data_IF_834047023773
#
_entry.id   IF_834047023773
#
_cell.length_a   1.000
_cell.length_b   1.000
_cell.length_c   1.000
_cell.angle_alpha   90.00
_cell.angle_beta   90.00
_cell.angle_gamma   90.00
#
_symmetry.space_group_name_H-M   'P 1'
#
loop_
_entity.id
_entity.type
_entity.pdbx_description
1 polymer ?
#
# COMPACT_ATOMS: atom_id res chain seq x y z
N UNK A 1 14.04 -10.73 -9.16
CA UNK A 1 14.04 -9.08 -8.84
C UNK A 1 15.20 -8.55 -9.26
N UNK A 2 15.95 -7.60 -9.89
CA UNK A 2 16.57 -6.69 -9.26
C UNK A 2 16.87 -6.04 -8.16
N UNK A 3 18.28 -6.32 -7.27
CA UNK A 3 18.16 -5.88 -6.21
C UNK A 3 18.88 -4.59 -6.29
N UNK A 4 18.88 -3.52 -4.91
CA UNK A 4 19.80 -2.10 -5.34
C UNK A 4 20.19 -2.01 -4.50
N UNK A 5 21.91 -1.86 -4.15
CA UNK A 5 22.53 -1.53 -3.30
C UNK A 5 22.52 -0.63 -2.36
N UNK A 6 22.42 -0.48 -1.23
CA UNK A 6 22.32 0.63 -0.31
C UNK A 6 23.59 0.40 0.89
N UNK A 7 23.85 1.83 1.16
CA UNK A 7 24.94 2.08 2.20
C UNK A 7 23.87 2.72 3.47
N UNK A 8 23.98 1.38 5.04
CA UNK A 8 23.43 2.23 5.46
C UNK A 8 23.99 3.10 6.76
N UNK A 9 24.03 3.63 7.64
CA UNK A 9 24.51 3.47 9.06
C UNK A 9 23.65 2.93 9.90
N UNK A 10 24.28 2.09 10.91
CA UNK A 10 23.31 1.66 12.04
C UNK A 10 23.78 1.55 13.28
N UNK A 11 23.71 1.75 14.58
CA UNK A 11 24.09 1.69 15.87
C UNK A 11 24.78 -0.21 15.86
N UNK A 12 25.63 -0.17 16.88
CA UNK A 12 26.25 -1.28 17.27
C UNK A 12 25.48 -2.67 18.11
N UNK A 13 24.64 -1.61 18.29
CA UNK A 13 23.23 -3.17 19.32
C UNK A 13 22.62 -3.33 17.85
N UNK A 14 22.42 -2.64 16.77
CA UNK A 14 21.70 -3.11 15.67
C UNK A 14 22.65 -3.96 15.20
N UNK A 15 23.71 -3.78 14.94
CA UNK A 15 24.92 -4.80 14.16
C UNK A 15 24.97 -6.23 14.68
N UNK A 16 24.72 -5.63 16.82
CA UNK A 16 25.10 -7.70 16.94
C UNK A 16 23.60 -8.41 16.68
N UNK A 17 22.70 -7.11 16.88
CA UNK A 17 21.17 -7.98 16.91
C UNK A 17 21.11 -8.64 15.59
N UNK A 18 21.22 -8.18 14.50
CA UNK A 18 21.06 -8.77 13.10
C UNK A 18 22.31 -10.30 13.01
N UNK A 19 23.31 -10.12 12.92
CA UNK A 19 24.51 -10.75 13.72
C UNK A 19 23.43 -12.30 14.34
N UNK A 20 23.05 -11.92 15.54
CA UNK A 20 22.10 -13.13 16.17
C UNK A 20 21.42 -13.91 14.93
N UNK A 21 20.49 -13.04 14.55
CA UNK A 21 19.39 -13.78 13.51
C UNK A 21 19.69 -14.22 12.31
N UNK A 22 21.04 -14.26 11.63
CA UNK A 22 21.82 -14.70 11.19
C UNK A 22 22.54 -16.26 11.63
N UNK A 23 23.09 -16.17 12.53
CA UNK A 23 23.67 -17.61 13.58
C UNK A 23 22.33 -18.15 13.53
N UNK A 24 21.50 -17.67 14.09
CA UNK A 24 20.24 -18.36 14.23
C UNK A 24 19.56 -19.35 13.00
N UNK A 25 20.44 -18.97 11.76
CA UNK A 25 19.49 -19.42 10.22
C UNK A 25 18.67 -19.35 10.11
N UNK A 26 17.84 -17.90 10.61
CA UNK A 26 16.73 -17.37 9.98
C UNK A 26 17.10 -16.52 8.26
N UNK A 27 18.36 -16.54 8.42
CA UNK A 27 19.38 -15.35 7.24
C UNK A 27 19.88 -15.51 6.89
N UNK A 28 20.69 -15.61 5.74
CA UNK A 28 21.56 -15.97 5.10
C UNK A 28 22.73 -14.28 5.38
N UNK A 29 22.13 -13.18 5.16
CA UNK A 29 23.36 -11.92 5.66
C UNK A 29 21.85 -10.74 5.78
N UNK A 30 22.71 -9.56 6.07
CA UNK A 30 22.63 -8.55 6.47
C UNK A 30 21.27 -7.92 5.57
N UNK A 31 21.81 -7.89 4.36
CA UNK A 31 20.53 -8.00 3.37
C UNK A 31 18.97 -8.38 3.33
N UNK A 32 19.42 -9.46 3.26
CA UNK A 32 17.91 -10.72 3.72
C UNK A 32 17.51 -10.18 4.99
N UNK A 33 17.91 -9.84 6.20
CA UNK A 33 17.08 -9.80 7.56
C UNK A 33 16.48 -8.30 6.98
N UNK A 34 17.61 -7.30 6.57
CA UNK A 34 16.65 -5.73 6.56
C UNK A 34 15.69 -5.87 5.33
N UNK A 35 15.84 -6.79 4.49
CA UNK A 35 14.64 -6.72 3.74
C UNK A 35 13.13 -7.34 4.07
N UNK A 36 13.40 -7.90 5.40
CA UNK A 36 12.34 -8.99 6.07
C UNK A 36 11.79 -7.74 7.15
N UNK A 37 12.69 -7.16 7.59
CA UNK A 37 12.44 -5.96 8.48
C UNK A 37 11.03 -4.98 7.36
N UNK A 38 11.37 -4.39 6.45
CA UNK A 38 11.00 -3.84 5.61
C UNK A 38 9.69 -3.98 5.45
N UNK A 39 9.82 -5.49 4.53
CA UNK A 39 8.69 -6.12 4.50
C UNK A 39 7.54 -6.17 5.78
N UNK A 40 7.99 -6.83 6.68
CA UNK A 40 7.03 -6.69 7.89
C UNK A 40 6.36 -4.83 8.61
N UNK A 41 7.42 -3.96 8.06
CA UNK A 41 7.01 -3.10 8.18
C UNK A 41 6.05 -2.43 7.45
N UNK A 42 5.83 -2.63 6.09
CA UNK A 42 4.91 -2.39 5.25
C UNK A 42 3.52 -3.06 5.35
N UNK A 43 3.56 -4.11 5.72
CA UNK A 43 2.75 -5.30 6.11
C UNK A 43 1.78 -4.50 6.88
N UNK A 44 2.46 -4.55 8.37
CA UNK A 44 1.81 -4.03 9.60
C UNK A 44 1.42 -2.66 8.97
N UNK A 45 1.85 -1.83 8.02
CA UNK A 45 0.90 -0.68 7.55
C UNK A 45 0.54 -0.23 6.63
N UNK A 46 0.40 -1.62 5.98
CA UNK A 46 -0.49 -1.54 4.43
C UNK A 46 -1.66 -0.62 4.19
N UNK A 47 -2.52 -1.11 5.44
CA UNK A 47 -3.98 -0.78 5.51
C UNK A 47 -4.43 0.88 5.66
N UNK A 48 -3.35 1.52 6.55
CA UNK A 48 -2.88 2.69 6.98
C UNK A 48 -2.35 3.47 5.30
N UNK A 49 -1.23 3.00 4.70
CA UNK A 49 -0.99 3.62 3.54
C UNK A 49 -1.86 3.61 2.33
N UNK A 50 -2.27 2.61 2.14
CA UNK A 50 -3.85 2.43 1.00
C UNK A 50 -4.92 3.57 1.17
N UNK A 51 -5.04 3.29 3.06
CA UNK A 51 -6.60 4.18 2.93
C UNK A 51 -5.65 5.57 3.08
N UNK A 52 -3.79 5.98 3.08
CA UNK A 52 -3.49 7.56 2.94
C UNK A 52 -3.31 7.79 1.90
N UNK A 53 -3.23 7.06 0.67
CA UNK A 53 -3.28 7.20 -0.52
C UNK A 53 -4.33 7.51 -1.57
N UNK A 54 -5.53 6.80 -1.17
CA UNK A 54 -6.86 6.68 -1.52
C UNK A 54 -7.40 8.44 -0.86
N UNK A 55 -7.04 8.83 0.02
CA UNK A 55 -7.55 9.71 0.62
C UNK A 55 -6.99 10.85 -0.17
N UNK A 56 -5.46 10.66 -0.10
CA UNK A 56 -4.35 12.17 -0.84
C UNK A 56 -5.60 12.04 -2.59
N UNK A 57 -5.67 10.98 -3.09
CA UNK A 57 -6.06 11.01 -4.70
C UNK A 57 -7.32 11.90 -4.37
N UNK A 58 -8.45 11.20 -3.65
CA UNK A 58 -9.59 12.29 -3.07
C UNK A 58 -9.26 13.37 -3.26
N UNK A 59 -8.44 14.00 -2.40
CA UNK A 59 -8.22 15.56 -1.91
C UNK A 59 -6.96 16.08 -3.56
N UNK A 60 -6.64 15.14 -3.92
CA UNK A 60 -5.95 16.12 -4.80
C UNK A 60 -6.84 16.00 -6.40
N UNK A 61 -7.81 15.09 -6.46
CA UNK A 61 -9.24 15.48 -7.45
C UNK A 61 -10.02 16.74 -7.16
N UNK A 62 -9.89 17.22 -6.16
CA UNK A 62 -10.34 18.85 -5.94
C UNK A 62 -11.68 18.94 -5.43
N UNK A 63 -12.84 19.99 -5.63
CA UNK A 63 -14.14 20.23 -5.17
C UNK A 63 -14.92 19.58 -6.12
N UNK A 64 -15.88 18.30 -5.82
CA UNK A 64 -16.85 18.72 -6.95
C UNK A 64 -17.32 19.54 -6.81
N UNK A 65 -17.64 20.58 -8.34
CA UNK A 65 -18.74 21.24 -8.68
C UNK A 65 -19.94 21.32 -8.25
N UNK A 66 -20.83 19.75 -8.07
CA UNK A 66 -21.85 19.92 -7.72
C UNK A 66 -22.02 19.20 -5.97
N UNK A 67 -23.02 19.81 -5.69
CA UNK A 67 -23.56 19.48 -4.06
C UNK A 67 -24.23 18.23 -4.66
N UNK A 68 -24.34 17.35 -4.07
CA UNK A 68 -24.99 16.24 -4.24
C UNK A 68 -26.10 15.73 -3.15
N UNK A 69 -27.06 14.96 -2.91
CA UNK A 69 -27.31 14.63 -1.31
C UNK A 69 -27.19 12.95 -1.50
N UNK A 70 -27.38 12.32 -0.36
CA UNK A 70 -27.12 10.96 -0.70
C UNK A 70 -27.92 10.06 -1.88
N UNK A 71 -29.31 10.79 -1.90
CA UNK A 71 -30.15 9.96 -2.57
C UNK A 71 -29.91 10.40 -3.62
N UNK A 72 -29.04 11.41 -4.01
CA UNK A 72 -28.83 11.58 -5.67
C UNK A 72 -27.40 10.50 -5.89
N UNK A 73 -26.65 10.47 -4.88
CA UNK A 73 -25.28 9.99 -5.43
C UNK A 73 -25.50 8.02 -5.41
N UNK A 74 -26.79 7.69 -4.64
CA UNK A 74 -27.07 6.41 -4.57
C UNK A 74 -27.93 6.41 -5.99
N UNK A 75 -29.16 6.99 -6.31
CA UNK A 75 -30.08 6.85 -7.53
C UNK A 75 -28.29 6.65 -8.73
N UNK A 76 -27.51 7.45 -8.95
CA UNK A 76 -26.76 8.07 -9.68
C UNK A 76 -25.50 6.84 -10.04
N UNK A 77 -25.41 6.04 -8.77
CA UNK A 77 -24.51 4.80 -8.64
C UNK A 77 -25.06 3.27 -9.21
N UNK A 78 -26.44 3.64 -9.02
CA UNK A 78 -27.66 2.74 -9.76
C UNK A 78 -27.47 2.49 -11.05
N UNK A 79 -27.96 3.63 -11.27
CA UNK A 79 -27.90 3.85 -13.24
C UNK A 79 -26.54 3.52 -13.86
N UNK A 80 -25.31 4.01 -13.37
CA UNK A 80 -24.09 3.74 -13.37
C UNK A 80 -23.40 1.99 -13.42
N UNK A 81 -24.51 1.27 -12.70
CA UNK A 81 -24.51 -0.23 -12.73
C UNK A 81 -25.37 -0.91 -13.82
N UNK A 82 -26.14 -0.31 -14.02
CA UNK A 82 -27.08 -0.92 -15.07
C UNK A 82 -26.96 -0.64 -16.44
N UNK A 83 -26.61 0.53 -16.36
CA UNK A 83 -25.57 0.84 -17.63
C UNK A 83 -24.55 -0.16 -18.50
N UNK A 84 -23.64 -0.27 -17.19
CA UNK A 84 -22.56 -1.77 -17.76
C UNK A 84 -22.94 -2.95 -17.97
N UNK A 85 -24.33 -3.29 -17.32
CA UNK A 85 -24.79 -4.23 -17.42
C UNK A 85 -25.49 -4.81 -18.52
N UNK A 86 -25.70 -3.76 -19.69
CA UNK A 86 -26.39 -3.61 -20.84
C UNK A 86 -25.07 -3.48 -21.70
N UNK A 87 -24.14 -2.34 -21.49
CA UNK A 87 -23.23 -2.79 -22.64
C UNK A 87 -22.47 -3.89 -22.61
N UNK A 88 -22.50 -4.96 -21.48
CA UNK A 88 -21.71 -6.24 -21.46
C UNK A 88 -22.86 -7.49 -21.97
N UNK A 89 -24.56 -7.23 -22.45
CA UNK A 89 -25.02 -7.86 -22.74
C UNK A 89 -25.44 -7.66 -24.23
N UNK A 90 -24.79 -6.38 -24.97
CA UNK A 90 -24.69 -5.90 -26.21
C UNK A 90 -23.14 -6.38 -27.16
N UNK A 91 -22.51 -6.67 -26.39
CA UNK A 91 -21.16 -7.22 -27.18
C UNK A 91 -21.03 -8.88 -27.28
#
# INVERSE_FOLDING_TARGET
>A
MATVRKSLTITEAQEQWIKLQIENGGFANDSEYMRHLIRLDEERNREFLITKAAIREGYDSGVSPKIRTVDEIMKAALDRRTDKSQEQQNA
#
